data_IF_571681306024
#
_entry.id   IF_571681306024
#
_cell.length_a   1.000
_cell.length_b   1.000
_cell.length_c   1.000
_cell.angle_alpha   90.00
_cell.angle_beta   90.00
_cell.angle_gamma   90.00
#
_symmetry.space_group_name_H-M   'P 1'
#
loop_
_entity.id
_entity.type
_entity.pdbx_description
1 polymer ?
#
# COMPACT_ATOMS: atom_id res chain seq x y z
N UNK A 1 -7.29 -11.98 -24.19
CA UNK A 1 -6.67 -10.49 -24.28
C UNK A 1 -7.79 -9.52 -23.67
N UNK A 2 -8.67 -9.43 -24.58
CA UNK A 2 -10.13 -8.58 -24.54
C UNK A 2 -10.33 -8.46 -23.08
N UNK A 3 -10.43 -9.62 -22.42
CA UNK A 3 -11.02 -9.90 -20.86
C UNK A 3 -10.05 -9.13 -20.10
N UNK A 4 -8.30 -9.40 -20.20
CA UNK A 4 -7.28 -9.08 -19.35
C UNK A 4 -7.69 -8.02 -19.67
N UNK A 5 -7.52 -6.95 -20.14
CA UNK A 5 -8.00 -5.55 -20.65
C UNK A 5 -9.00 -5.19 -19.81
N UNK A 6 -9.90 -5.89 -20.05
CA UNK A 6 -11.36 -5.30 -19.18
C UNK A 6 -11.01 -5.38 -17.60
N UNK A 7 -10.54 -6.56 -17.48
CA UNK A 7 -10.51 -6.53 -16.12
C UNK A 7 -9.47 -5.56 -15.51
N UNK A 8 -8.15 -5.03 -15.95
CA UNK A 8 -7.12 -4.35 -15.64
C UNK A 8 -8.07 -3.05 -15.93
N UNK A 9 -8.90 -2.56 -16.55
CA UNK A 9 -9.66 -1.27 -16.73
C UNK A 9 -10.50 -0.64 -15.85
N UNK A 10 -11.24 -1.99 -15.27
CA UNK A 10 -12.73 -2.34 -14.65
C UNK A 10 -11.91 -2.28 -12.87
N UNK A 11 -10.88 -1.90 -12.49
CA UNK A 11 -10.41 -2.40 -11.02
C UNK A 11 -10.14 -3.70 -10.71
N UNK A 12 -10.08 -4.59 -11.63
CA UNK A 12 -9.97 -5.89 -10.85
C UNK A 12 -8.78 -6.26 -12.03
N UNK A 13 -7.60 -6.10 -11.80
CA UNK A 13 -6.05 -6.62 -11.68
C UNK A 13 -6.19 -7.70 -10.73
N UNK A 14 -6.44 -7.60 -9.64
CA UNK A 14 -6.51 -8.57 -8.66
C UNK A 14 -7.18 -10.11 -8.77
N UNK A 15 -8.10 -9.92 -9.89
CA UNK A 15 -8.62 -11.48 -10.55
C UNK A 15 -7.76 -11.69 -11.59
N UNK A 16 -7.50 -11.09 -12.62
CA UNK A 16 -6.63 -10.58 -13.56
C UNK A 16 -5.43 -11.89 -13.08
N UNK A 17 -4.62 -11.08 -12.07
CA UNK A 17 -3.20 -11.77 -11.46
C UNK A 17 -3.56 -13.49 -11.54
N UNK A 18 -4.69 -13.96 -11.03
CA UNK A 18 -4.66 -15.27 -11.16
C UNK A 18 -4.72 -16.19 -12.52
N UNK A 19 -4.56 -15.26 -13.50
CA UNK A 19 -4.09 -15.86 -14.76
C UNK A 19 -2.60 -15.91 -14.91
N UNK A 20 -1.96 -15.77 -14.19
CA UNK A 20 -0.64 -15.24 -14.60
C UNK A 20 0.03 -14.29 -15.89
N UNK A 21 -0.35 -13.26 -15.78
CA UNK A 21 -0.41 -12.29 -17.03
C UNK A 21 0.80 -12.00 -16.98
N UNK A 22 1.94 -12.15 -16.53
CA UNK A 22 3.55 -11.91 -16.23
C UNK A 22 3.23 -11.23 -15.09
N UNK A 23 4.96 -11.03 -14.82
CA UNK A 23 5.15 -10.18 -13.77
C UNK A 23 5.18 -8.60 -14.16
N UNK A 24 4.58 -8.32 -14.96
CA UNK A 24 4.89 -6.34 -14.83
C UNK A 24 3.35 -6.52 -14.94
N UNK A 25 2.71 -7.17 -14.85
CA UNK A 25 0.75 -6.86 -14.80
C UNK A 25 0.76 -7.75 -13.61
N UNK A 26 0.54 -8.75 -13.32
CA UNK A 26 0.82 -9.46 -11.97
C UNK A 26 0.89 -8.19 -10.83
N UNK A 27 1.99 -7.68 -10.41
CA UNK A 27 2.32 -6.60 -9.38
C UNK A 27 0.85 -5.83 -9.37
N UNK A 28 0.00 -5.23 -10.02
CA UNK A 28 -0.78 -4.42 -10.25
C UNK A 28 -2.19 -5.24 -8.80
N UNK A 29 -2.17 -6.28 -8.75
CA UNK A 29 -3.38 -6.94 -7.69
C UNK A 29 -3.44 -6.09 -6.87
N UNK A 30 -1.89 -5.41 -6.00
CA UNK A 30 -2.41 -4.96 -4.61
C UNK A 30 -3.01 -3.40 -5.32
N UNK A 31 -2.71 -2.72 -5.94
CA UNK A 31 -3.06 -1.45 -6.15
C UNK A 31 -4.87 -1.77 -6.60
N UNK A 32 -5.34 -2.95 -7.53
CA UNK A 32 -6.37 -3.03 -7.60
C UNK A 32 -7.26 -3.36 -6.18
N UNK A 33 -6.78 -4.15 -4.97
CA UNK A 33 -7.50 -3.86 -3.50
C UNK A 33 -8.09 -2.71 -3.50
N UNK A 34 -6.72 -1.80 -3.22
CA UNK A 34 -6.76 -0.63 -3.13
C UNK A 34 -7.57 -0.24 -3.54
N UNK A 35 -7.81 0.22 -4.80
CA UNK A 35 -9.20 1.00 -5.76
C UNK A 35 -10.19 0.40 -5.16
N UNK A 36 -10.47 -0.93 -5.16
CA UNK A 36 -11.43 -1.48 -5.03
C UNK A 36 -12.49 -0.76 -3.52
N UNK A 37 -10.95 -1.01 -2.52
CA UNK A 37 -11.40 -0.89 -1.26
C UNK A 37 -12.12 0.41 -0.87
N UNK A 38 -11.26 1.75 -1.56
CA UNK A 38 -11.75 2.52 -1.45
C UNK A 38 -13.16 2.97 -2.18
N UNK A 39 -13.23 2.59 -3.45
CA UNK A 39 -14.38 2.88 -4.58
C UNK A 39 -15.71 2.49 -3.41
N UNK A 40 -15.57 1.49 -2.78
CA UNK A 40 -16.18 0.89 -1.89
C UNK A 40 -16.65 1.95 -0.26
N UNK A 41 -15.63 1.83 0.27
CA UNK A 41 -15.91 2.69 1.21
C UNK A 41 -16.13 3.80 1.58
N UNK A 42 -15.45 4.64 0.41
CA UNK A 42 -15.20 6.25 0.71
C UNK A 42 -16.77 6.71 0.47
N UNK A 43 -17.63 6.39 -0.43
CA UNK A 43 -19.14 6.47 -0.60
C UNK A 43 -19.88 6.45 0.76
N UNK A 44 -19.54 5.42 1.10
CA UNK A 44 -20.17 4.67 2.53
C UNK A 44 -19.96 6.22 3.46
N UNK A 45 -18.59 6.56 3.39
CA UNK A 45 -18.42 7.75 4.45
C UNK A 45 -19.19 9.05 4.01
N UNK A 46 -19.42 8.90 3.29
CA UNK A 46 -20.31 10.22 2.65
C UNK A 46 -22.00 10.51 3.41
N UNK A 47 -22.28 9.20 3.55
CA UNK A 47 -23.65 8.65 4.41
C UNK A 47 -23.91 8.55 5.73
N UNK A 48 -22.87 8.03 6.12
CA UNK A 48 -22.78 7.84 7.74
C UNK A 48 -21.96 8.83 8.11
N UNK A 49 -22.74 9.30 9.57
CA UNK A 49 -22.47 10.00 10.82
C UNK A 49 -21.08 10.10 11.10
N UNK A 50 -20.16 11.00 11.25
CA UNK A 50 -18.96 11.18 11.51
C UNK A 50 -18.85 10.13 13.13
N UNK A 51 -20.04 10.50 14.14
CA UNK A 51 -19.64 9.90 15.36
C UNK A 51 -19.82 8.14 15.45
N UNK A 52 -20.63 8.05 14.13
CA UNK A 52 -20.50 6.16 13.37
C UNK A 52 -19.42 5.72 12.93
N UNK A 53 -18.57 6.39 12.39
CA UNK A 53 -17.04 5.59 11.59
C UNK A 53 -16.21 5.30 12.48
N UNK A 54 -16.17 5.06 13.38
CA UNK A 54 -15.15 4.27 14.14
C UNK A 54 -15.84 2.80 14.49
N UNK A 55 -17.15 3.11 14.94
CA UNK A 55 -18.16 1.26 15.18
C UNK A 55 -18.63 1.31 14.04
N UNK A 56 -19.04 1.67 12.92
CA UNK A 56 -18.83 1.16 11.26
C UNK A 56 -17.20 0.38 10.85
N UNK A 57 -16.33 1.11 11.03
CA UNK A 57 -14.87 0.72 10.80
C UNK A 57 -14.63 -0.99 11.39
N UNK A 58 -14.81 -0.64 13.14
CA UNK A 58 -14.82 -2.09 13.76
C UNK A 58 -15.81 -2.56 13.87
N UNK A 59 -17.17 -3.10 13.02
CA UNK A 59 -17.66 -3.81 12.73
C UNK A 59 -17.34 -4.39 11.26
N UNK A 60 -17.47 -3.39 10.42
CA UNK A 60 -16.63 -4.16 9.42
C UNK A 60 -15.28 -4.86 9.14
N UNK A 61 -14.00 -4.06 9.95
CA UNK A 61 -13.19 -5.23 10.17
C UNK A 61 -13.52 -6.47 10.74
N UNK A 62 -14.03 -6.45 11.56
CA UNK A 62 -14.07 -7.79 12.31
C UNK A 62 -15.41 -9.10 11.47
N UNK A 63 -16.30 -8.15 10.92
CA UNK A 63 -17.40 -9.06 10.11
C UNK A 63 -16.65 -9.46 8.71
N UNK A 64 -15.68 -8.36 8.51
CA UNK A 64 -14.83 -9.10 7.05
C UNK A 64 -13.82 -9.91 6.78
N UNK A 65 -13.28 -9.80 7.98
CA UNK A 65 -12.16 -10.59 8.63
C UNK A 65 -12.63 -12.10 9.17
N UNK A 66 -13.70 -12.24 9.71
CA UNK A 66 -14.36 -13.76 9.91
C UNK A 66 -15.58 -14.56 8.29
N UNK A 67 -15.87 -13.47 7.13
CA UNK A 67 -16.41 -13.67 6.62
C UNK A 67 -14.97 -14.08 5.08
N UNK A 68 -13.66 -13.39 5.44
CA UNK A 68 -12.65 -13.58 4.73
C UNK A 68 -12.20 -14.96 4.65
N UNK A 69 -12.63 -15.62 6.21
CA UNK A 69 -12.19 -17.40 6.49
C UNK A 69 -13.07 -17.80 6.41
N UNK A 70 -14.19 -17.43 6.01
CA UNK A 70 -15.63 -18.65 5.95
C UNK A 70 -15.34 -19.15 4.76
N UNK A 71 -15.82 -20.62 4.48
CA UNK A 71 -15.80 -21.53 3.64
C UNK A 71 -17.22 -20.75 2.45
N UNK A 72 -18.30 -19.69 3.27
CA UNK A 72 -19.03 -19.30 2.04
C UNK A 72 -18.45 -18.61 1.37
N UNK A 73 -18.01 -17.39 1.33
CA UNK A 73 -17.16 -16.49 0.17
C UNK A 73 -15.79 -16.67 -0.04
N UNK A 74 -15.56 -17.82 -0.58
CA UNK A 74 -14.61 -18.55 -0.75
C UNK A 74 -13.37 -17.36 -1.66
N UNK A 75 -14.38 -16.94 -2.92
CA UNK A 75 -13.36 -15.73 -3.41
C UNK A 75 -12.86 -14.63 -2.95
N UNK A 76 -13.39 -14.70 -1.18
CA UNK A 76 -12.73 -12.82 -0.80
C UNK A 76 -11.31 -13.45 -1.03
N UNK A 77 -11.15 -14.62 -0.32
CA UNK A 77 -9.10 -15.99 -0.58
C UNK A 77 -8.67 -15.49 -2.01
N UNK A 78 -9.46 -16.03 -2.73
CA UNK A 78 -9.11 -16.42 -4.44
C UNK A 78 -8.47 -14.88 -4.74
N UNK A 79 -9.21 -14.18 -4.12
CA UNK A 79 -8.96 -12.57 -4.96
C UNK A 79 -8.28 -12.12 -4.16
N UNK A 80 -7.73 -11.98 -3.25
CA UNK A 80 -6.72 -11.45 -2.04
C UNK A 80 -7.50 -10.70 -1.48
N UNK A 81 -8.84 -10.60 -1.40
CA UNK A 81 -9.45 -9.54 -0.83
C UNK A 81 -9.28 -8.93 0.11
N UNK A 82 -7.91 -8.42 0.84
CA UNK A 82 -7.56 -7.80 2.44
C UNK A 82 -8.03 -6.61 2.56
N UNK A 83 -9.45 -6.50 2.49
CA UNK A 83 -9.66 -5.21 2.84
C UNK A 83 -9.52 -4.78 4.45
N UNK A 84 -9.28 -5.91 5.31
CA UNK A 84 -9.62 -5.93 6.84
C UNK A 84 -7.93 -4.94 6.91
N UNK A 85 -7.00 -4.72 6.21
CA UNK A 85 -5.64 -4.58 6.41
C UNK A 85 -5.80 -2.53 6.51
N UNK A 86 -6.35 -2.54 5.16
CA UNK A 86 -6.96 -1.37 4.83
C UNK A 86 -8.34 -0.59 6.01
N UNK A 87 -9.31 -1.02 6.24
CA UNK A 87 -10.40 -1.09 7.77
C UNK A 87 -9.46 -0.47 9.14
N UNK A 88 -8.32 -1.52 9.33
CA UNK A 88 -7.81 -1.54 10.18
C UNK A 88 -6.77 -0.49 10.63
N UNK A 89 -6.15 -0.14 9.70
CA UNK A 89 -4.99 1.06 9.54
C UNK A 89 -5.86 2.52 9.41
N UNK A 90 -6.84 2.15 8.70
CA UNK A 90 -7.93 3.56 8.86
C UNK A 90 -8.58 3.71 10.41
N UNK A 91 -9.32 2.74 11.09
CA UNK A 91 -9.48 2.66 12.45
C UNK A 91 -8.11 3.29 13.38
N UNK A 92 -7.13 2.62 13.09
CA UNK A 92 -5.89 3.36 14.04
C UNK A 92 -5.86 4.66 13.75
N UNK A 93 -5.85 5.18 12.69
CA UNK A 93 -5.85 6.29 12.04
C UNK A 93 -6.96 7.18 12.87
N UNK A 94 -8.21 7.28 13.23
CA UNK A 94 -9.27 7.92 13.53
C UNK A 94 -9.16 8.00 14.97
N UNK A 95 -8.63 6.63 16.11
CA UNK A 95 -8.55 6.60 16.93
C UNK A 95 -7.25 7.33 17.36
N UNK A 96 -6.21 7.46 16.83
CA UNK A 96 -5.31 8.36 16.76
C UNK A 96 -5.39 9.73 17.99
N UNK A 97 -6.21 10.41 17.68
CA UNK A 97 -7.13 11.87 18.31
C UNK A 97 -7.23 11.04 19.78
N UNK A 98 -7.40 10.15 20.50
CA UNK A 98 -7.65 9.79 21.41
C UNK A 98 -6.46 9.61 22.40
N UNK A 99 -6.46 10.59 23.31
CA UNK A 99 -4.94 10.37 24.19
C UNK A 99 -5.07 8.52 25.19
N UNK A 100 -5.77 8.02 25.29
CA UNK A 100 -5.38 6.99 25.79
C UNK A 100 -4.85 5.95 24.73
N UNK A 101 -5.06 6.39 23.58
CA UNK A 101 -4.32 5.00 22.28
C UNK A 101 -2.88 6.15 22.03
N UNK A 102 -3.12 7.22 22.12
CA UNK A 102 -1.49 7.52 22.20
C UNK A 102 -0.52 7.21 22.87
N UNK A 103 -0.76 7.03 24.16
CA UNK A 103 -0.19 6.59 25.48
C UNK A 103 -0.08 5.35 25.45
N UNK A 104 -0.77 4.76 25.28
CA UNK A 104 -0.89 3.02 24.52
C UNK A 104 0.29 2.76 23.69
N UNK A 105 0.33 3.44 22.44
CA UNK A 105 1.07 3.58 21.20
C UNK A 105 2.63 3.55 21.80
N UNK A 106 2.59 5.03 22.45
CA UNK A 106 3.89 5.49 23.06
C UNK A 106 4.54 4.15 23.84
N UNK A 107 3.83 3.56 24.40
CA UNK A 107 4.08 2.06 26.16
C UNK A 107 4.54 1.21 24.86
N UNK A 108 4.07 1.11 23.85
CA UNK A 108 4.41 0.05 22.76
C UNK A 108 4.90 0.08 21.94
N UNK A 109 5.58 0.73 21.67
CA UNK A 109 6.52 1.48 20.78
C UNK A 109 8.05 -0.02 20.51
N UNK A 110 8.46 0.35 21.34
CA UNK A 110 9.74 -0.71 21.18
C UNK A 110 9.23 -2.27 21.29
N UNK A 111 8.67 -2.62 21.83
CA UNK A 111 8.19 -4.03 21.93
C UNK A 111 7.14 -4.35 20.40
N UNK A 112 6.85 -3.18 19.67
CA UNK A 112 6.07 -3.52 18.49
C UNK A 112 7.15 -3.60 17.23
N UNK A 113 8.10 -2.46 17.34
CA UNK A 113 9.07 -2.72 16.12
C UNK A 113 9.65 -3.38 16.18
N UNK A 114 10.15 -4.17 17.59
CA UNK A 114 10.92 -5.04 17.76
C UNK A 114 10.57 -6.18 16.80
N UNK A 115 8.60 -6.74 17.23
CA UNK A 115 7.88 -7.96 16.59
C UNK A 115 8.14 -7.95 15.39
N UNK A 116 8.02 -6.70 14.68
CA UNK A 116 7.69 -6.20 13.34
C UNK A 116 9.07 -6.19 12.85
N UNK A 117 10.39 -5.90 13.14
CA UNK A 117 11.79 -6.23 12.43
C UNK A 117 11.62 -8.11 12.40
N UNK A 118 11.28 -8.67 13.54
CA UNK A 118 11.24 -10.59 13.60
C UNK A 118 10.53 -10.73 12.56
N UNK A 119 9.41 -10.25 12.16
CA UNK A 119 8.13 -10.52 11.45
C UNK A 119 8.71 -10.67 9.97
N UNK A 120 9.84 -9.95 9.61
CA UNK A 120 10.63 -10.15 8.63
C UNK A 120 11.71 -10.53 8.41
N UNK A 121 12.71 -10.86 9.35
CA UNK A 121 13.97 -11.60 9.47
C UNK A 121 13.64 -12.98 10.15
N UNK A 122 12.68 -13.68 10.55
CA UNK A 122 12.49 -14.67 11.20
C UNK A 122 11.31 -15.55 10.65
N UNK A 123 11.58 -16.59 10.61
CA UNK A 123 10.14 -17.68 10.06
C UNK A 123 9.00 -17.95 11.33
N UNK A 124 9.20 -17.53 12.35
CA UNK A 124 8.70 -18.15 13.99
C UNK A 124 7.07 -17.85 13.69
N UNK A 125 6.98 -16.89 12.93
CA UNK A 125 5.39 -16.70 12.69
C UNK A 125 5.00 -17.75 11.47
N UNK A 126 5.38 -17.76 10.27
CA UNK A 126 4.88 -18.70 9.14
C UNK A 126 4.86 -19.97 9.43
N UNK A 127 5.53 -20.43 10.51
CA UNK A 127 5.56 -21.96 10.59
C UNK A 127 4.59 -21.97 11.95
N UNK A 128 4.05 -21.52 12.87
CA UNK A 128 3.87 -21.43 14.10
C UNK A 128 2.27 -20.76 14.11
N UNK A 129 1.88 -19.93 12.96
CA UNK A 129 0.49 -19.65 13.13
C UNK A 129 -0.38 -20.01 12.01
N UNK A 130 -1.54 -20.56 11.85
CA UNK A 130 -2.59 -21.05 10.72
C UNK A 130 -2.41 -19.94 10.16
N UNK A 131 -3.34 -19.72 8.74
CA UNK A 131 -3.30 -18.59 8.30
C UNK A 131 -4.56 -17.77 8.40
N UNK A 132 -5.29 -17.59 9.79
CA UNK A 132 -6.40 -17.32 10.18
C UNK A 132 -5.88 -15.90 11.43
N UNK A 133 -4.48 -17.14 12.24
CA UNK A 133 -3.70 -16.52 13.18
C UNK A 133 -2.59 -15.53 12.86
N UNK A 134 -1.89 -16.06 11.22
CA UNK A 134 -1.05 -15.36 10.35
C UNK A 134 -1.75 -14.14 10.23
N UNK A 135 -3.03 -13.41 9.61
CA UNK A 135 -3.41 -12.79 8.90
C UNK A 135 -3.73 -11.43 10.09
N UNK A 136 -4.80 -12.13 11.19
CA UNK A 136 -5.30 -11.68 12.24
C UNK A 136 -3.95 -10.71 13.03
N UNK A 137 -2.54 -11.12 13.18
CA UNK A 137 -1.79 -11.07 13.67
C UNK A 137 -1.08 -9.79 12.99
N UNK A 138 -0.86 -10.16 11.23
CA UNK A 138 -0.40 -8.93 10.90
C UNK A 138 -1.00 -7.90 10.23
N UNK A 139 -2.35 -7.86 10.06
CA UNK A 139 -2.61 -6.82 10.07
C UNK A 139 -2.91 -5.74 11.08
N UNK A 140 -2.89 -6.31 12.61
CA UNK A 140 -3.16 -5.74 13.76
C UNK A 140 -1.30 -4.88 13.93
N UNK A 141 -0.67 -6.20 13.69
CA UNK A 141 0.77 -5.64 13.52
C UNK A 141 1.17 -4.18 12.89
N UNK A 142 0.22 -4.46 11.69
CA UNK A 142 0.80 -3.42 10.71
C UNK A 142 0.32 -2.19 11.13
N UNK A 143 -0.88 -2.32 11.52
CA UNK A 143 -1.98 -1.00 11.85
C UNK A 143 -1.08 -0.21 12.94
N UNK A 144 -0.39 -1.13 13.81
CA UNK A 144 -0.48 -0.54 14.93
C UNK A 144 1.53 -0.01 15.02
N UNK A 145 2.00 -0.28 13.94
CA UNK A 145 3.48 0.14 13.59
C UNK A 145 3.40 1.18 12.88
N UNK A 146 2.51 1.43 12.27
CA UNK A 146 2.16 2.43 11.04
C UNK A 146 1.96 3.47 12.26
N UNK A 147 0.89 3.48 13.03
CA UNK A 147 0.63 4.22 14.30
C UNK A 147 1.64 4.88 15.09
N UNK A 148 2.66 3.82 15.59
CA UNK A 148 3.75 4.24 15.81
C UNK A 148 4.76 5.34 15.73
N UNK A 149 5.05 4.61 13.27
CA UNK A 149 5.85 5.33 12.89
C UNK A 149 5.18 7.12 12.45
N UNK A 150 4.05 7.12 12.68
CA UNK A 150 3.14 8.50 12.98
C UNK A 150 3.16 9.34 14.04
N UNK A 151 3.40 8.43 15.37
CA UNK A 151 3.34 9.32 16.50
C UNK A 151 4.63 10.26 16.85
N UNK A 152 5.77 9.41 16.51
CA UNK A 152 6.82 9.59 16.72
C UNK A 152 8.05 9.31 15.41
N UNK A 153 8.34 9.58 14.16
CA UNK A 153 8.94 9.28 13.14
C UNK A 153 10.41 8.81 13.87
N UNK A 154 10.82 8.28 13.46
CA UNK A 154 12.31 7.60 13.04
C UNK A 154 13.07 8.31 12.82
N UNK A 155 13.90 9.06 13.20
CA UNK A 155 15.66 10.40 12.39
C UNK A 155 15.91 9.71 11.31
N UNK A 156 15.99 8.48 11.49
CA UNK A 156 16.81 7.75 10.20
C UNK A 156 15.95 7.73 8.91
N UNK A 157 14.83 7.75 8.72
CA UNK A 157 13.82 7.79 7.45
C UNK A 157 13.52 9.40 7.20
N UNK A 158 13.58 10.34 8.02
CA UNK A 158 13.77 11.61 7.77
C UNK A 158 14.41 12.03 7.14
N UNK A 159 15.51 11.72 6.63
CA UNK A 159 16.76 12.01 5.97
C UNK A 159 16.19 12.39 4.45
N UNK A 160 16.98 13.58 4.22
CA UNK A 160 16.53 14.08 2.43
C UNK A 160 16.34 13.43 1.55
N UNK A 161 17.15 11.86 1.57
CA UNK A 161 17.19 10.78 0.70
C UNK A 161 15.54 9.91 0.87
N UNK A 162 15.58 9.33 2.01
CA UNK A 162 14.73 8.58 2.53
C UNK A 162 13.34 9.70 2.06
N UNK A 163 12.90 10.90 2.23
CA UNK A 163 11.77 11.73 2.25
C UNK A 163 12.09 12.07 0.51
N UNK A 164 13.44 12.12 -0.16
CA UNK A 164 13.09 11.73 -2.01
C UNK A 164 12.28 9.82 -2.46
N UNK A 165 13.13 8.95 -1.97
CA UNK A 165 12.58 8.12 -2.20
C UNK A 165 10.95 7.52 -1.77
N UNK A 166 10.43 8.26 -0.74
CA UNK A 166 9.08 8.72 -0.43
C UNK A 166 8.25 9.29 -1.33
N UNK A 167 8.67 10.43 -1.93
CA UNK A 167 7.96 11.12 -2.84
C UNK A 167 7.93 10.55 -4.46
N UNK A 168 8.93 9.33 -4.59
CA UNK A 168 8.91 8.91 -5.62
C UNK A 168 8.50 7.09 -5.72
N UNK A 169 8.05 6.64 -4.39
CA UNK A 169 7.57 5.42 -3.87
C UNK A 169 6.86 4.98 -5.18
N UNK A 170 5.70 5.56 -5.51
CA UNK A 170 4.63 4.75 -6.49
C UNK A 170 5.39 4.84 -7.59
N UNK A 171 5.99 5.53 -8.36
CA UNK A 171 7.07 5.29 -9.26
C UNK A 171 8.07 4.34 -9.33
N UNK A 172 8.65 3.48 -7.92
CA UNK A 172 9.58 3.13 -7.81
C UNK A 172 8.60 1.59 -7.78
N UNK A 173 7.55 1.22 -7.40
CA UNK A 173 6.31 0.07 -6.43
C UNK A 173 6.02 0.26 -8.58
N UNK A 174 5.78 0.92 -9.12
CA UNK A 174 5.00 0.74 -10.53
C UNK A 174 6.28 0.10 -11.45
N UNK A 175 7.61 0.52 -11.86
CA UNK A 175 8.70 0.68 -12.88
C UNK A 175 9.55 -0.53 -12.30
N UNK A 176 9.46 -1.14 -10.95
CA UNK A 176 10.62 -2.51 -10.70
C UNK A 176 9.84 -3.43 -11.18
N UNK A 177 9.03 -3.90 -11.62
CA UNK A 177 8.40 -5.27 -12.62
C UNK A 177 9.35 -5.03 -13.85
N UNK A 178 8.81 -3.73 -14.38
CA UNK A 178 9.51 -3.59 -15.84
C UNK A 178 10.65 -3.99 -15.97
N UNK A 179 11.63 -3.05 -14.58
CA UNK A 179 12.61 -3.18 -15.06
C UNK A 179 13.55 -4.38 -15.01
N UNK A 180 12.77 -5.01 -13.92
CA UNK A 180 13.59 -6.45 -13.73
C UNK A 180 13.32 -7.78 -14.50
N UNK A 181 11.78 -7.21 -15.43
CA UNK A 181 12.01 -8.22 -16.68
C UNK A 181 12.93 -7.94 -17.94
N UNK A 182 13.07 -5.93 -18.09
CA UNK A 182 14.56 -5.61 -19.11
C UNK A 182 15.77 -6.09 -18.19
N UNK A 183 15.63 -5.92 -17.40
CA UNK A 183 17.33 -6.53 -16.96
C UNK A 183 17.45 -8.02 -16.57
N UNK A 184 16.52 -8.53 -16.36
CA UNK A 184 17.08 -10.14 -16.78
C UNK A 184 17.31 -11.00 -18.14
N UNK A 185 16.11 -10.03 -18.76
CA UNK A 185 16.28 -10.61 -20.72
C UNK A 185 18.11 -9.79 -20.88
N UNK A 186 18.57 -8.88 -20.35
CA UNK A 186 19.34 -8.35 -20.98
C UNK A 186 20.72 -9.26 -20.43
N UNK A 187 20.70 -9.52 -19.08
CA UNK A 187 21.00 -10.55 -18.45
C UNK A 187 21.30 -11.79 -18.69
N UNK A 188 19.96 -12.18 -19.25
CA UNK A 188 20.22 -13.73 -19.95
C UNK A 188 21.00 -13.70 -21.43
N UNK A 189 20.85 -12.63 -22.33
CA UNK A 189 21.10 -12.58 -23.72
C UNK A 189 22.70 -12.32 -23.81
N UNK A 190 22.98 -11.45 -22.93
CA UNK A 190 24.24 -10.79 -23.07
C UNK A 190 25.45 -11.11 -22.01
N UNK A 191 25.34 -10.89 -20.97
CA UNK A 191 25.85 -10.96 -19.61
C UNK A 191 26.13 -12.27 -19.00
N UNK A 192 25.14 -13.58 -19.07
CA UNK A 192 25.33 -14.90 -19.06
C UNK A 192 26.55 -16.08 -19.58
N UNK A 193 26.94 -15.09 -21.20
CA UNK A 193 27.86 -15.67 -21.87
C UNK A 193 29.23 -15.23 -21.63
N UNK A 194 29.27 -13.95 -20.74
CA UNK A 194 30.81 -13.24 -20.41
C UNK A 194 31.62 -14.31 -19.03
N UNK A 195 30.80 -15.42 -18.55
CA UNK A 195 30.98 -16.34 -17.59
C UNK A 195 31.97 -15.84 -16.40
N UNK A 196 31.14 -14.80 -15.84
CA UNK A 196 31.24 -14.19 -14.37
C UNK A 196 30.76 -15.37 -13.45
N UNK A 197 31.72 -15.51 -12.21
CA UNK A 197 30.93 -15.96 -10.30
C UNK A 197 29.44 -16.02 -10.64
N UNK A 198 28.44 -16.97 -10.43
CA UNK A 198 27.26 -17.00 -10.27
C UNK A 198 26.78 -16.01 -9.10
N UNK A 199 27.68 -15.32 -7.87
CA UNK A 199 27.97 -14.80 -6.78
C UNK A 199 27.51 -13.05 -7.18
N UNK A 200 28.85 -12.72 -8.33
CA UNK A 200 28.91 -11.22 -8.62
C UNK A 200 27.63 -11.16 -9.54
N UNK A 201 27.39 -12.03 -10.21
CA UNK A 201 26.39 -12.08 -11.55
C UNK A 201 24.57 -11.43 -10.26
N UNK A 202 24.36 -12.31 -9.23
CA UNK A 202 23.25 -11.69 -8.40
C UNK A 202 23.01 -10.50 -8.17
N UNK A 203 24.42 -10.28 -7.19
CA UNK A 203 25.01 -8.99 -6.35
C UNK A 203 24.45 -7.71 -8.00
N UNK A 204 25.31 -7.95 -9.00
CA UNK A 204 25.26 -6.94 -9.97
C UNK A 204 24.41 -6.99 -10.76
N UNK A 205 23.33 -7.52 -10.66
CA UNK A 205 21.20 -7.96 -11.23
C UNK A 205 20.80 -7.01 -9.98
N UNK A 206 21.08 -7.34 -8.93
CA UNK A 206 19.92 -6.92 -8.09
C UNK A 206 20.54 -5.10 -7.76
N UNK A 207 21.50 -5.33 -8.11
CA UNK A 207 22.20 -3.71 -8.03
C UNK A 207 21.56 -2.26 -8.94
N UNK A 208 21.89 -3.30 -10.42
CA UNK A 208 21.36 -2.72 -11.44
C UNK A 208 20.00 -2.27 -11.71
N UNK A 209 18.97 -3.80 -10.82
CA UNK A 209 17.28 -3.17 -10.67
C UNK A 209 16.87 -2.02 -9.99
N UNK A 210 17.44 -1.89 -8.68
CA UNK A 210 17.61 -1.19 -7.46
C UNK A 210 17.41 0.48 -8.59
N UNK A 211 18.59 0.28 -9.26
CA UNK A 211 19.47 2.15 -9.48
C UNK A 211 18.51 1.78 -10.63
N UNK A 212 18.57 1.78 -11.69
CA UNK A 212 17.70 1.78 -12.61
C UNK A 212 15.97 2.13 -12.58
N UNK A 213 15.44 1.61 -11.24
CA UNK A 213 14.11 1.62 -10.97
C UNK A 213 14.15 2.93 -10.39
N UNK A 214 14.88 3.51 -9.51
CA UNK A 214 15.34 5.03 -8.71
C UNK A 214 15.28 5.71 -9.51
N UNK A 215 15.85 5.26 -10.99
CA UNK A 215 15.94 6.62 -12.15
C UNK A 215 15.12 6.81 -13.20
N UNK A 216 14.33 5.87 -12.84
CA UNK A 216 12.93 5.14 -13.95
C UNK A 216 12.26 6.20 -13.34
N UNK A 217 11.90 5.95 -12.03
CA UNK A 217 10.95 6.77 -10.96
C UNK A 217 10.99 8.33 -10.82
N UNK A 218 12.45 8.54 -10.71
CA UNK A 218 12.25 10.12 -10.60
C UNK A 218 12.62 10.40 -12.00
N UNK A 219 12.61 9.84 -12.79
CA UNK A 219 12.24 11.01 -13.83
C UNK A 219 10.30 10.75 -14.50
N UNK A 220 9.71 9.70 -14.09
CA UNK A 220 8.35 9.61 -14.19
C UNK A 220 7.75 10.48 -13.36
N UNK A 221 8.60 10.81 -11.86
CA UNK A 221 8.03 11.19 -11.05
C UNK A 221 8.06 13.23 -11.39
N UNK A 222 9.10 13.38 -12.12
CA UNK A 222 9.23 14.44 -12.10
C UNK A 222 8.58 15.12 -13.75
N UNK A 223 8.31 14.15 -14.63
CA UNK A 223 7.67 14.51 -16.11
C UNK A 223 6.21 14.54 -15.94
N UNK A 224 5.95 13.17 -15.24
CA UNK A 224 4.67 12.83 -15.55
C UNK A 224 3.32 12.63 -14.06
N UNK A 225 4.35 12.86 -12.73
CA UNK A 225 3.25 12.69 -11.53
C UNK A 225 3.21 14.51 -10.73
N UNK A 226 4.30 14.87 -11.34
CA UNK A 226 4.52 16.09 -10.96
C UNK A 226 3.24 17.51 -11.95
N UNK A 227 3.20 16.88 -12.67
CA UNK A 227 2.18 17.27 -13.82
C UNK A 227 0.48 17.11 -12.77
N UNK A 228 0.64 16.43 -12.91
CA UNK A 228 -0.71 15.88 -12.47
C UNK A 228 -1.28 16.03 -10.55
N UNK A 229 0.38 16.20 -10.24
CA UNK A 229 -0.37 16.96 -8.44
C UNK A 229 -0.16 18.49 -8.83
N UNK A 230 0.15 19.31 -9.45
CA UNK A 230 0.18 20.29 -9.89
C UNK A 230 -0.86 20.91 -9.85
N UNK A 231 -1.42 20.38 -10.92
CA UNK A 231 -3.01 20.20 -11.91
C UNK A 231 -4.08 19.96 -10.67
N UNK A 232 -3.55 19.20 -9.07
CA UNK A 232 -4.62 18.93 -8.01
C UNK A 232 -4.45 20.02 -7.39
N UNK A 233 -3.28 20.72 -7.31
CA UNK A 233 -3.00 21.28 -6.24
C UNK A 233 -3.77 22.89 -6.71
N UNK A 234 -3.87 23.75 -8.24
CA UNK A 234 -4.28 24.27 -8.45
C UNK A 234 -6.30 24.38 -8.49
N UNK A 235 -6.57 23.32 -8.46
CA UNK A 235 -7.91 23.37 -8.46
C UNK A 235 -8.38 23.29 -6.82
N UNK A 236 -7.47 22.79 -6.07
CA UNK A 236 -8.24 22.94 -4.70
C UNK A 236 -7.74 24.51 -4.33
N UNK A 237 -6.95 25.08 -4.81
CA UNK A 237 -7.17 26.73 -4.48
C UNK A 237 -8.42 27.19 -4.96
N UNK A 238 -8.51 27.00 -6.31
CA UNK A 238 -9.39 27.38 -6.76
C UNK A 238 -10.77 27.10 -5.97
N UNK A 239 -10.92 25.93 -5.59
CA UNK A 239 -12.21 25.91 -4.51
C UNK A 239 -11.91 26.24 -3.42
N UNK A 240 -10.92 26.60 -2.60
CA UNK A 240 -10.96 27.68 -1.15
C UNK A 240 -11.00 28.69 -1.60
N UNK A 241 -10.59 29.30 -2.51
CA UNK A 241 -11.11 30.71 -2.82
C UNK A 241 -12.73 31.17 -3.51
N UNK A 242 -13.28 30.18 -4.21
CA UNK A 242 -14.69 30.25 -4.40
C UNK A 242 -15.40 29.97 -2.81
N UNK A 243 -15.19 28.96 -2.44
CA UNK A 243 -15.99 28.84 -0.62
C UNK A 243 -15.80 30.27 -0.32
N UNK A 244 -14.45 30.95 -0.18
CA UNK A 244 -14.26 32.25 0.28
C UNK A 244 -15.57 33.40 0.27
N UNK A 245 -16.01 33.41 -1.48
CA UNK A 245 -16.35 34.38 -2.30
C UNK A 245 -18.11 33.76 -2.00
N UNK A 246 -18.23 32.86 -1.42
CA UNK A 246 -19.79 32.99 -1.53
C UNK A 246 -20.47 33.39 -0.26
N UNK A 247 -21.93 34.23 -0.34
CA UNK A 247 -22.06 35.44 0.81
C UNK A 247 -22.44 34.03 1.62
N UNK A 248 -22.13 34.88 2.98
CA UNK A 248 -22.89 33.77 4.11
C UNK A 248 -24.20 34.62 4.38
N UNK A 249 -25.12 33.89 3.32
CA UNK A 249 -26.50 34.03 3.76
C UNK A 249 -26.85 33.48 5.05
N UNK A 250 -26.84 34.55 5.80
CA UNK A 250 -27.36 33.54 7.50
C UNK A 250 -28.45 32.79 7.79
N UNK A 251 -28.47 31.74 8.05
CA UNK A 251 -29.83 31.35 8.47
C UNK A 251 -29.38 31.94 10.01
N UNK A 252 -30.65 32.63 10.59
CA UNK A 252 -30.97 32.80 11.97
C UNK A 252 -31.71 31.40 11.81
#
# INVERSE_FOLDING_TARGET
>A
MLSGILLSVTFFPNIFSNYSPGGILEILWSIGIEEQFYLFIAPLFLFLPLKRIVLFLSMFTSIYFLLYFSEYLVFLKRYKMLFFYFSFGGLCSIIYNHRLFQTLIKKLRYPTLLIFIAYFTTEIFTNNFNPLFYNLFSFILFGLTISILAIKPIKALENKVMNHLGKISYGIYMYHAIVMQLVGLFYLKVISKLGFQNTLDIIIINICIIFITIIVSHFSFKYYESFFLNLKNKVNIKRKTGIKTLPKNGYK
#
